data_IF_349107805040
#
_entry.id   IF_349107805040
#
_cell.length_a   1.000
_cell.length_b   1.000
_cell.length_c   1.000
_cell.angle_alpha   90.00
_cell.angle_beta   90.00
_cell.angle_gamma   90.00
#
_symmetry.space_group_name_H-M   'P 1'
#
loop_
_entity.id
_entity.type
_entity.pdbx_description
1 polymer ?
#
# COMPACT_ATOMS: atom_id res chain seq x y z
N UNK A 1 -47.78 1.83 33.18
CA UNK A 1 -46.33 1.67 32.69
C UNK A 1 -46.46 0.06 32.07
N UNK A 2 -47.16 0.15 30.99
CA UNK A 2 -46.64 0.06 29.99
C UNK A 2 -47.08 1.07 28.32
N UNK A 3 -47.31 1.89 27.97
CA UNK A 3 -48.03 2.64 26.55
C UNK A 3 -46.75 2.64 25.90
N UNK A 4 -45.60 2.62 26.49
CA UNK A 4 -44.75 2.79 25.45
C UNK A 4 -44.14 1.57 24.90
N UNK A 5 -44.61 -0.18 25.41
CA UNK A 5 -44.58 -1.37 24.77
C UNK A 5 -45.90 -1.87 23.58
N UNK A 6 -47.00 -1.08 23.62
CA UNK A 6 -47.91 -1.38 23.04
C UNK A 6 -47.66 -0.49 21.82
N UNK A 7 -46.92 0.54 22.23
CA UNK A 7 -46.59 2.04 20.98
C UNK A 7 -45.98 1.11 20.23
N UNK A 8 -44.56 0.20 20.88
CA UNK A 8 -43.55 0.07 20.42
C UNK A 8 -43.97 -1.39 19.28
N UNK A 9 -45.08 -2.16 19.75
CA UNK A 9 -45.22 -3.34 18.67
C UNK A 9 -46.63 -2.69 18.14
N UNK A 10 -47.35 -1.38 18.21
CA UNK A 10 -48.28 -0.67 17.25
C UNK A 10 -47.46 -0.18 16.07
N UNK A 11 -46.55 0.48 16.53
CA UNK A 11 -45.57 1.29 15.48
C UNK A 11 -44.34 0.56 14.71
N UNK A 12 -44.34 -1.11 15.65
CA UNK A 12 -43.92 -2.36 14.11
C UNK A 12 -45.18 -3.01 13.28
N UNK A 13 -46.16 -3.06 13.80
CA UNK A 13 -47.54 -4.12 13.01
C UNK A 13 -47.92 -2.93 11.93
N UNK A 14 -47.32 -1.56 12.29
CA UNK A 14 -47.94 -0.14 10.77
C UNK A 14 -46.97 0.12 10.38
N UNK A 15 -45.62 -0.83 9.91
CA UNK A 15 -44.62 -0.58 8.95
C UNK A 15 -45.46 -1.16 7.49
N UNK A 16 -45.73 -0.32 6.90
CA UNK A 16 -46.29 -0.15 5.51
C UNK A 16 -45.60 -1.47 5.02
N UNK A 17 -46.92 -2.75 4.68
CA UNK A 17 -45.77 -4.09 3.71
C UNK A 17 -44.75 -3.31 2.82
N UNK A 18 -43.67 -3.44 2.61
CA UNK A 18 -42.84 -2.95 1.92
C UNK A 18 -42.71 -4.41 0.79
N UNK A 19 -42.90 -3.68 -0.60
CA UNK A 19 -43.11 -4.62 -1.32
C UNK A 19 -41.20 -5.09 -1.59
N UNK A 20 -40.84 -6.45 -2.52
CA UNK A 20 -39.67 -7.10 -2.41
C UNK A 20 -38.38 -5.71 -3.24
N UNK A 21 -39.61 -5.14 -4.03
CA UNK A 21 -38.59 -3.89 -4.82
C UNK A 21 -38.31 -2.94 -3.74
N UNK A 22 -39.00 -2.68 -3.03
CA UNK A 22 -38.83 -1.52 -1.98
C UNK A 22 -37.68 -2.04 -0.95
N UNK A 23 -37.66 -3.13 -0.65
CA UNK A 23 -36.46 -3.51 0.43
C UNK A 23 -35.37 -3.82 -0.15
N UNK A 24 -34.95 -4.25 -1.76
CA UNK A 24 -33.65 -4.43 -3.08
C UNK A 24 -33.87 -2.49 -2.97
N UNK A 25 -34.20 -2.00 -2.74
CA UNK A 25 -33.75 -0.55 -3.52
C UNK A 25 -33.33 -0.04 -2.03
N UNK A 26 -33.68 -0.60 -0.73
CA UNK A 26 -32.82 -0.01 0.73
C UNK A 26 -31.63 -0.91 0.27
N UNK A 27 -31.66 -2.30 0.60
CA UNK A 27 -30.06 -2.94 0.23
C UNK A 27 -29.34 -2.35 -0.84
N UNK A 28 -29.47 -2.15 -1.60
CA UNK A 28 -28.72 -1.27 -2.81
C UNK A 28 -28.60 0.08 -2.16
N UNK A 29 -29.23 0.94 -1.65
CA UNK A 29 -28.82 2.29 -1.41
C UNK A 29 -27.80 1.96 -0.26
N UNK A 30 -28.32 1.03 0.87
CA UNK A 30 -26.73 0.95 2.34
C UNK A 30 -25.53 0.76 1.30
N UNK A 31 -25.84 -0.13 0.60
CA UNK A 31 -24.59 -1.12 -0.42
C UNK A 31 -23.77 0.31 -0.86
N UNK A 32 -24.25 1.21 -1.46
CA UNK A 32 -23.76 2.09 -2.41
C UNK A 32 -23.25 3.14 -0.58
N UNK A 33 -23.75 3.15 0.10
CA UNK A 33 -23.07 3.92 1.30
C UNK A 33 -22.04 2.68 1.62
N UNK A 34 -21.78 1.68 1.72
CA UNK A 34 -20.93 0.93 2.25
C UNK A 34 -21.17 0.36 3.80
N UNK A 35 -22.44 0.64 4.04
CA UNK A 35 -22.77 -0.31 5.62
C UNK A 35 -23.87 -1.50 5.07
N UNK A 36 -22.53 -2.92 5.31
CA UNK A 36 -22.81 -3.88 4.65
C UNK A 36 -23.66 -3.98 5.99
N UNK A 37 -23.54 -3.89 7.24
CA UNK A 37 -24.10 -3.91 8.47
C UNK A 37 -26.27 -3.87 8.47
N UNK A 38 -26.25 -2.53 8.15
CA UNK A 38 -27.72 -2.05 7.75
C UNK A 38 -28.57 -3.20 6.37
N UNK A 39 -27.24 -3.16 5.55
CA UNK A 39 -28.06 -4.02 4.84
C UNK A 39 -28.38 -5.32 4.52
N UNK A 40 -27.71 -5.95 6.18
CA UNK A 40 -27.58 -7.67 6.55
C UNK A 40 -29.16 -7.24 7.79
N UNK A 41 -29.45 -6.08 8.47
CA UNK A 41 -30.35 -5.95 9.30
C UNK A 41 -32.12 -5.88 8.37
N UNK A 42 -31.69 -5.62 7.16
CA UNK A 42 -32.63 -5.19 6.14
C UNK A 42 -33.25 -6.79 5.53
N UNK A 43 -32.43 -7.48 5.89
CA UNK A 43 -32.60 -9.21 5.61
C UNK A 43 -33.07 -9.84 6.34
N UNK A 44 -32.74 -9.45 7.67
CA UNK A 44 -33.77 -10.00 8.96
C UNK A 44 -34.67 -9.26 9.23
N UNK A 45 -35.17 -8.07 8.76
CA UNK A 45 -36.17 -7.49 8.61
C UNK A 45 -37.65 -7.95 8.06
N UNK A 46 -36.70 -8.13 6.52
CA UNK A 46 -37.48 -8.58 5.34
C UNK A 46 -38.33 -10.66 6.03
N UNK A 47 -37.36 -11.39 6.86
CA UNK A 47 -37.36 -11.84 7.38
C UNK A 47 -38.73 -12.49 8.45
N UNK A 48 -38.41 -11.69 9.51
CA UNK A 48 -39.55 -11.18 10.01
C UNK A 48 -41.01 -10.81 9.58
N UNK A 49 -40.76 -10.03 8.58
CA UNK A 49 -42.29 -9.95 7.59
C UNK A 49 -42.66 -11.07 6.76
N UNK A 50 -41.67 -12.11 6.65
CA UNK A 50 -42.36 -13.08 5.80
C UNK A 50 -42.41 -12.75 4.25
N UNK A 51 -41.43 -11.99 3.78
CA UNK A 51 -41.09 -11.54 2.38
C UNK A 51 -39.47 -12.82 1.84
N UNK A 52 -40.43 -13.46 1.19
CA UNK A 52 -38.95 -14.53 0.45
C UNK A 52 -38.00 -13.56 -0.38
N UNK A 53 -36.54 -14.00 0.36
CA UNK A 53 -35.84 -13.04 -0.50
C UNK A 53 -36.02 -13.54 -1.74
N UNK A 54 -35.71 -12.08 -2.92
CA UNK A 54 -35.01 -13.06 -4.30
C UNK A 54 -33.90 -13.60 -4.38
N UNK A 55 -33.43 -13.73 -5.96
CA UNK A 55 -31.54 -13.98 -6.09
C UNK A 55 -31.11 -12.59 -6.67
N UNK A 56 -31.83 -11.32 -6.70
CA UNK A 56 -31.43 -9.56 -7.23
C UNK A 56 -31.62 -9.29 -5.87
N UNK A 57 -32.08 -9.95 -4.28
CA UNK A 57 -32.13 -9.43 -3.11
C UNK A 57 -30.80 -9.58 -2.40
N UNK A 58 -30.42 -11.31 -2.63
CA UNK A 58 -28.88 -11.96 -2.45
C UNK A 58 -28.24 -11.18 -2.79
N UNK A 59 -27.97 -11.45 -4.48
CA UNK A 59 -27.20 -10.51 -5.56
C UNK A 59 -26.62 -9.07 -4.75
N UNK A 60 -28.16 -8.15 -4.37
CA UNK A 60 -27.83 -6.79 -3.75
C UNK A 60 -27.08 -7.31 -2.28
N UNK A 61 -27.02 -7.91 -2.02
CA UNK A 61 -26.28 -8.17 -0.09
C UNK A 61 -25.24 -8.34 -0.36
N UNK A 62 -24.57 -9.40 -1.42
CA UNK A 62 -23.33 -9.52 -1.90
C UNK A 62 -22.57 -8.23 -2.19
N UNK A 63 -23.32 -7.51 -3.77
CA UNK A 63 -22.59 -6.31 -3.67
C UNK A 63 -22.28 -5.08 -2.79
N UNK A 64 -23.23 -5.14 -1.54
CA UNK A 64 -23.06 -4.57 -0.79
C UNK A 64 -21.77 -4.96 0.55
N UNK A 65 -21.72 -6.11 0.81
CA UNK A 65 -20.88 -7.24 1.49
C UNK A 65 -19.28 -6.74 0.99
N UNK A 66 -19.30 -6.47 -0.31
CA UNK A 66 -18.18 -6.84 -1.71
C UNK A 66 -17.35 -5.17 -1.31
N UNK A 67 -18.22 -4.56 -1.28
CA UNK A 67 -17.68 -2.83 -1.33
C UNK A 67 -17.79 -2.45 0.06
N UNK A 68 -18.54 -2.91 1.44
CA UNK A 68 -18.00 -3.32 2.95
C UNK A 68 -16.71 -3.67 2.69
N UNK A 69 -15.74 -4.62 1.92
CA UNK A 69 -14.36 -5.73 2.22
C UNK A 69 -14.62 -6.59 3.04
N UNK A 70 -16.16 -6.88 3.08
CA UNK A 70 -16.24 -8.20 4.29
C UNK A 70 -16.31 -9.21 3.52
N UNK A 71 -15.56 -10.32 3.09
CA UNK A 71 -15.67 -11.09 2.61
C UNK A 71 -16.01 -12.22 3.28
N UNK A 72 -15.96 -12.61 4.61
CA UNK A 72 -16.91 -13.47 5.23
C UNK A 72 -18.57 -13.35 5.84
N UNK A 73 -18.87 -12.43 5.73
CA UNK A 73 -20.26 -11.99 5.38
C UNK A 73 -21.20 -12.66 4.14
N UNK A 74 -20.00 -12.02 3.11
CA UNK A 74 -20.60 -12.29 1.70
C UNK A 74 -20.61 -13.79 1.32
N UNK A 75 -20.06 -14.98 1.84
CA UNK A 75 -19.88 -16.33 1.90
C UNK A 75 -20.92 -16.67 2.45
N UNK A 76 -21.14 -16.44 4.09
CA UNK A 76 -22.11 -16.51 5.06
C UNK A 76 -24.15 -16.19 3.79
N UNK A 77 -24.23 -15.21 3.11
CA UNK A 77 -25.18 -14.91 2.18
C UNK A 77 -25.09 -15.94 1.27
N UNK A 78 -23.91 -16.29 0.67
CA UNK A 78 -23.84 -17.22 -0.52
C UNK A 78 -24.76 -18.47 0.34
N UNK A 79 -23.94 -19.38 1.49
CA UNK A 79 -24.54 -20.51 2.17
C UNK A 79 -26.11 -20.65 2.69
N UNK A 80 -26.14 -19.08 3.21
CA UNK A 80 -27.38 -19.08 3.19
C UNK A 80 -28.77 -19.03 1.87
N UNK A 81 -28.31 -18.70 1.13
CA UNK A 81 -28.82 -18.26 -0.46
C UNK A 81 -29.07 -19.93 -0.72
N UNK A 82 -28.28 -20.76 -0.66
CA UNK A 82 -28.01 -22.04 -1.03
C UNK A 82 -28.81 -22.99 0.19
N UNK A 83 -29.08 -23.08 0.89
CA UNK A 83 -29.85 -23.26 1.99
C UNK A 83 -31.15 -22.81 1.90
N UNK A 84 -31.80 -21.60 1.57
CA UNK A 84 -33.27 -21.86 1.07
C UNK A 84 -33.23 -21.55 -0.22
N UNK A 85 -32.63 -22.74 -1.44
CA UNK A 85 -32.89 -23.46 -2.19
C UNK A 85 -32.56 -22.52 -3.60
N UNK A 86 -32.15 -21.05 -3.14
CA UNK A 86 -31.66 -20.36 -4.05
C UNK A 86 -30.67 -20.58 -5.01
N UNK A 87 -30.71 -20.94 -6.12
CA UNK A 87 -29.60 -20.69 -7.01
C UNK A 87 -28.76 -19.58 -7.22
N UNK A 88 -27.33 -19.49 -6.89
CA UNK A 88 -26.63 -18.50 -7.22
C UNK A 88 -26.19 -18.01 -9.09
N UNK A 89 -26.43 -17.19 -9.15
CA UNK A 89 -26.06 -16.59 -10.93
C UNK A 89 -24.79 -16.23 -10.70
N UNK A 90 -24.44 -16.00 -12.37
CA UNK A 90 -23.03 -15.89 -12.31
C UNK A 90 -22.66 -14.42 -11.64
N UNK A 91 -23.84 -13.54 -11.55
CA UNK A 91 -23.44 -12.17 -10.97
C UNK A 91 -23.34 -12.42 -9.64
N UNK A 92 -23.80 -13.03 -9.06
CA UNK A 92 -23.69 -13.03 -7.40
C UNK A 92 -22.28 -14.15 -7.43
N UNK A 93 -21.93 -15.00 -8.30
CA UNK A 93 -20.03 -15.63 -8.16
C UNK A 93 -19.28 -14.34 -8.36
N UNK A 94 -19.49 -13.67 -9.22
CA UNK A 94 -18.57 -12.20 -9.52
C UNK A 94 -18.64 -11.67 -8.59
N UNK A 95 -19.74 -11.15 -7.81
CA UNK A 95 -20.10 -9.98 -6.84
C UNK A 95 -18.52 -10.90 -5.23
N UNK A 96 -18.90 -12.19 -5.68
CA UNK A 96 -18.24 -12.67 -4.28
C UNK A 96 -16.76 -12.80 -4.64
N UNK A 97 -16.50 -13.31 -5.76
CA UNK A 97 -15.04 -12.95 -5.80
C UNK A 97 -14.62 -12.25 -5.83
N UNK A 98 -15.10 -10.70 -6.24
CA UNK A 98 -14.72 -9.19 -5.72
C UNK A 98 -14.82 -9.12 -4.55
N UNK A 99 -15.63 -9.49 -3.54
CA UNK A 99 -15.60 -9.72 -2.22
C UNK A 99 -14.17 -10.02 -1.15
N UNK A 100 -13.91 -11.32 -2.11
CA UNK A 100 -12.55 -12.16 -1.68
C UNK A 100 -11.45 -11.45 -2.15
N UNK A 101 -11.70 -10.65 -3.30
CA UNK A 101 -10.69 -10.10 -3.47
C UNK A 101 -10.23 -8.42 -3.02
N UNK A 102 -10.94 -7.69 -2.54
CA UNK A 102 -10.91 -6.79 -1.57
C UNK A 102 -10.57 -7.12 -0.35
N UNK A 103 -11.19 -8.76 -0.19
CA UNK A 103 -10.67 -9.14 2.16
C UNK A 103 -9.36 -9.81 1.93
N UNK A 104 -8.46 -9.45 0.42
CA UNK A 104 -7.08 -10.34 0.45
C UNK A 104 -7.11 -11.90 0.08
N UNK A 105 -8.51 -12.14 0.19
CA UNK A 105 -8.36 -13.60 0.45
C UNK A 105 -8.24 -14.74 -1.12
N UNK A 106 -6.85 -14.66 -1.75
CA UNK A 106 -6.80 -14.94 -3.20
C UNK A 106 -7.47 -16.31 -3.34
N UNK A 107 -6.96 -17.12 -2.07
CA UNK A 107 -7.22 -18.76 -2.13
C UNK A 107 -8.68 -18.84 -2.33
N UNK A 108 -9.71 -18.42 -1.57
CA UNK A 108 -10.94 -18.38 -1.82
C UNK A 108 -11.63 -17.96 -2.93
N UNK A 109 -11.24 -17.06 -3.59
CA UNK A 109 -11.04 -16.64 -5.13
C UNK A 109 -11.03 -17.22 -6.17
N UNK A 110 -10.24 -18.44 -5.90
CA UNK A 110 -9.66 -18.98 -7.69
C UNK A 110 -10.38 -20.38 -7.17
N UNK A 111 -10.86 -20.86 -5.56
CA UNK A 111 -11.80 -21.55 -5.07
C UNK A 111 -13.51 -21.15 -5.88
N UNK A 112 -13.70 -20.32 -5.80
CA UNK A 112 -15.18 -19.43 -6.37
C UNK A 112 -14.61 -19.57 -7.78
N UNK A 113 -13.72 -18.94 -7.91
CA UNK A 113 -13.64 -19.39 -9.99
C UNK A 113 -13.99 -20.85 -10.72
N UNK A 114 -13.52 -21.42 -9.49
CA UNK A 114 -13.15 -23.27 -9.99
C UNK A 114 -14.72 -23.83 -10.07
N UNK A 115 -15.39 -23.35 -8.68
CA UNK A 115 -16.97 -24.07 -8.17
C UNK A 115 -18.19 -23.31 -9.54
N UNK A 116 -17.76 -21.71 -9.78
CA UNK A 116 -18.93 -21.24 -11.41
C UNK A 116 -18.32 -22.39 -12.61
N UNK A 117 -16.60 -22.67 -12.73
CA UNK A 117 -16.43 -23.45 -13.52
C UNK A 117 -17.34 -25.02 -13.58
N UNK A 118 -16.98 -25.77 -12.31
CA UNK A 118 -18.00 -26.87 -11.98
C UNK A 118 -19.17 -27.28 -12.08
N UNK A 119 -19.77 -25.32 -11.88
CA UNK A 119 -21.42 -25.56 -12.13
C UNK A 119 -21.99 -25.29 -13.76
N UNK A 120 -20.86 -25.51 -14.75
CA UNK A 120 -21.22 -25.41 -16.02
C UNK A 120 -21.42 -23.69 -16.35
N UNK A 121 -21.48 -22.91 -15.23
CA UNK A 121 -21.55 -21.36 -16.04
C UNK A 121 -20.28 -21.23 -16.30
N UNK A 122 -20.71 -20.01 -17.83
CA UNK A 122 -18.76 -19.84 -18.38
C UNK A 122 -18.86 -18.63 -17.23
N UNK A 123 -17.37 -18.34 -17.08
CA UNK A 123 -16.84 -17.43 -16.00
C UNK A 123 -16.99 -16.19 -17.26
N UNK A 124 -17.48 -14.89 -16.76
CA UNK A 124 -16.97 -13.67 -17.47
C UNK A 124 -15.95 -13.06 -17.52
N UNK A 125 -15.59 -12.45 -18.87
CA UNK A 125 -14.21 -11.49 -18.30
C UNK A 125 -14.18 -10.78 -16.85
N UNK A 126 -14.79 -10.39 -16.18
CA UNK A 126 -15.37 -9.71 -14.87
C UNK A 126 -14.74 -10.46 -13.86
N UNK A 127 -15.19 -12.28 -13.73
CA UNK A 127 -14.48 -12.94 -13.21
C UNK A 127 -13.74 -13.05 -13.10
N UNK A 128 -12.71 -13.41 -14.20
CA UNK A 128 -11.58 -13.55 -14.25
C UNK A 128 -10.80 -12.58 -13.75
N UNK A 129 -10.97 -10.95 -14.60
CA UNK A 129 -10.79 -9.94 -13.72
C UNK A 129 -10.18 -9.81 -12.50
N UNK A 130 -11.59 -10.27 -11.29
CA UNK A 130 -11.37 -10.16 -10.05
C UNK A 130 -10.84 -10.91 -9.62
N UNK A 131 -10.85 -11.71 -10.12
CA UNK A 131 -9.77 -13.56 -9.47
C UNK A 131 -8.37 -12.79 -9.64
N UNK A 132 -7.96 -12.17 -11.07
CA UNK A 132 -6.64 -12.23 -11.02
C UNK A 132 -5.95 -10.75 -10.13
N UNK A 133 -7.23 -9.43 -10.10
CA UNK A 133 -7.07 -8.86 -9.10
C UNK A 133 -6.98 -9.21 -7.28
N UNK A 134 -7.49 -10.36 -7.15
CA UNK A 134 -7.59 -11.21 -5.82
C UNK A 134 -5.20 -11.78 -5.99
N UNK A 135 -5.33 -12.19 -6.70
CA UNK A 135 -3.77 -12.84 -7.34
C UNK A 135 -2.88 -11.88 -6.90
N UNK A 136 -3.31 -10.62 -7.74
CA UNK A 136 -2.63 -9.35 -7.43
C UNK A 136 -2.59 -8.98 -5.96
N UNK A 137 -3.43 -8.74 -5.16
CA UNK A 137 -3.34 -8.76 -3.40
C UNK A 137 -2.62 -9.63 -2.69
N UNK A 138 -2.83 -10.96 -3.50
CA UNK A 138 -2.04 -12.10 -2.74
C UNK A 138 -0.57 -11.82 -2.54
N UNK A 139 -0.05 -11.44 -4.04
CA UNK A 139 1.12 -11.69 -4.42
C UNK A 139 1.53 -13.06 -5.04
N UNK A 140 0.64 -13.27 -5.49
CA UNK A 140 0.65 -14.69 -6.26
C UNK A 140 0.55 -14.55 -8.01
N UNK A 141 1.67 -13.82 -8.19
CA UNK A 141 2.20 -13.89 -10.02
C UNK A 141 1.76 -14.61 -10.31
N UNK A 142 2.20 -15.89 -10.30
CA UNK A 142 2.33 -17.71 -10.94
C UNK A 142 0.80 -17.98 -11.66
N UNK A 143 -0.22 -17.97 -10.66
CA UNK A 143 -1.50 -17.64 -10.36
C UNK A 143 -1.86 -16.77 -11.33
N UNK A 144 -1.75 -15.44 -11.12
CA UNK A 144 -2.17 -14.40 -12.00
C UNK A 144 -2.12 -14.87 -13.50
N UNK A 145 -0.97 -15.14 -14.07
CA UNK A 145 -0.38 -15.64 -15.19
C UNK A 145 -0.95 -16.60 -15.88
N UNK A 146 -1.19 -17.72 -15.31
CA UNK A 146 -2.04 -19.27 -15.18
C UNK A 146 -3.76 -18.73 -15.83
N UNK A 147 -4.26 -17.88 -14.86
CA UNK A 147 -5.85 -17.57 -15.46
C UNK A 147 -5.61 -16.37 -16.61
N UNK A 148 -4.07 -15.91 -16.84
CA UNK A 148 -4.59 -14.75 -18.17
C UNK A 148 -4.24 -15.88 -19.14
N UNK A 149 -3.51 -16.57 -18.96
CA UNK A 149 -3.96 -17.89 -20.12
C UNK A 149 -4.62 -18.75 -20.52
N UNK A 150 -5.16 -18.94 -19.32
CA UNK A 150 -6.49 -19.47 -19.14
C UNK A 150 -7.46 -18.93 -19.59
N UNK A 151 -8.10 -17.39 -19.77
CA UNK A 151 -8.71 -16.88 -20.29
C UNK A 151 -8.88 -16.46 -21.91
N UNK A 152 -7.64 -16.58 -21.91
CA UNK A 152 -7.03 -16.50 -23.73
C UNK A 152 -7.17 -18.04 -24.48
N UNK A 153 -7.16 -19.60 -23.57
CA UNK A 153 -7.60 -20.57 -23.97
C UNK A 153 -9.30 -20.75 -24.36
N UNK A 154 -9.77 -19.81 -23.62
CA UNK A 154 -11.17 -19.97 -23.05
C UNK A 154 -11.96 -18.99 -24.44
N UNK A 155 -11.32 -18.50 -25.39
CA UNK A 155 -11.28 -17.07 -26.03
C UNK A 155 -11.93 -16.24 -25.08
N UNK A 156 -11.85 -16.11 -23.90
CA UNK A 156 -12.15 -14.67 -23.68
C UNK A 156 -11.37 -13.57 -23.66
N UNK A 157 -11.98 -12.15 -24.33
CA UNK A 157 -10.78 -11.32 -24.51
C UNK A 157 -10.23 -10.58 -23.40
N UNK A 158 -8.79 -10.38 -23.25
CA UNK A 158 -8.62 -9.38 -21.46
C UNK A 158 -8.89 -8.04 -22.16
N UNK A 159 -8.82 -7.73 -21.15
CA UNK A 159 -9.02 -5.95 -21.44
C UNK A 159 -7.89 -5.61 -20.46
N UNK A 160 -8.15 -4.24 -20.47
CA UNK A 160 -7.06 -2.88 -19.92
C UNK A 160 -6.72 -3.48 -18.16
N UNK A 161 -8.16 -3.82 -17.75
CA UNK A 161 -8.10 -4.29 -16.54
C UNK A 161 -7.44 -5.70 -16.11
N UNK A 162 -7.27 -6.68 -17.04
CA UNK A 162 -6.59 -7.54 -16.84
C UNK A 162 -5.34 -7.59 -16.71
N UNK A 163 -4.60 -7.18 -17.98
CA UNK A 163 -3.50 -6.41 -17.99
C UNK A 163 -2.75 -5.72 -16.85
N UNK A 164 -3.78 -4.45 -16.37
CA UNK A 164 -3.16 -4.01 -15.44
C UNK A 164 -2.40 -4.47 -14.05
N UNK A 165 -3.96 -5.74 -13.61
CA UNK A 165 -3.37 -6.48 -12.75
C UNK A 165 -2.51 -7.75 -13.05
N UNK A 166 -1.98 -8.01 -14.21
CA UNK A 166 -0.67 -8.77 -14.26
C UNK A 166 0.17 -7.76 -13.73
N UNK A 167 0.12 -6.48 -14.91
CA UNK A 167 1.49 -5.95 -14.70
C UNK A 167 2.19 -5.76 -13.24
N UNK A 168 1.01 -5.38 -12.53
CA UNK A 168 0.59 -4.77 -11.14
C UNK A 168 1.59 -6.35 -10.12
N UNK A 169 1.07 -7.33 -10.44
CA UNK A 169 1.22 -8.69 -9.58
C UNK A 169 2.54 -8.84 -10.16
N UNK A 170 3.40 -9.01 -11.43
CA UNK A 170 4.67 -8.96 -11.97
C UNK A 170 5.48 -7.99 -11.12
N UNK A 171 5.00 -6.62 -11.06
CA UNK A 171 6.14 -5.64 -10.26
C UNK A 171 6.07 -6.05 -8.72
N UNK A 172 5.32 -6.55 -7.80
CA UNK A 172 4.93 -6.94 -6.71
C UNK A 172 6.31 -8.52 -6.50
N UNK A 173 6.07 -9.02 -7.77
CA UNK A 173 6.94 -10.56 -7.87
C UNK A 173 8.37 -9.78 -8.10
N UNK A 174 8.57 -8.58 -8.22
CA UNK A 174 10.44 -8.15 -8.67
C UNK A 174 10.61 -8.80 -10.21
N UNK A 175 9.17 -8.74 -10.60
CA UNK A 175 9.51 -9.17 -12.23
C UNK A 175 9.39 -8.59 -13.90
N UNK A 176 10.44 -7.45 -13.55
CA UNK A 176 10.29 -5.93 -14.19
C UNK A 176 10.17 -6.49 -15.66
N UNK A 177 10.95 -7.54 -16.27
CA UNK A 177 11.30 -8.31 -17.48
C UNK A 177 9.66 -8.64 -18.41
N UNK A 178 9.51 -9.30 -17.38
CA UNK A 178 7.82 -9.82 -17.94
C UNK A 178 6.64 -8.74 -17.91
N UNK A 179 7.05 -8.14 -17.08
CA UNK A 179 5.87 -6.80 -16.66
C UNK A 179 5.66 -6.00 -18.02
N UNK A 180 7.02 -5.56 -18.40
CA UNK A 180 7.46 -4.52 -19.43
C UNK A 180 7.19 -5.35 -20.80
N UNK A 181 7.22 -7.00 -21.14
CA UNK A 181 6.98 -7.71 -22.14
C UNK A 181 5.19 -7.82 -21.97
N UNK A 182 4.59 -7.57 -21.32
CA UNK A 182 3.28 -7.77 -21.45
C UNK A 182 2.43 -6.16 -21.54
N UNK A 183 3.59 -5.14 -20.91
CA UNK A 183 2.92 -3.75 -21.51
C UNK A 183 3.00 -3.73 -23.04
N UNK A 184 4.43 -4.10 -23.63
CA UNK A 184 4.31 -4.48 -25.12
C UNK A 184 3.91 -5.15 -26.25
N UNK A 185 3.02 -6.06 -25.55
CA UNK A 185 1.66 -6.96 -25.80
C UNK A 185 0.78 -6.50 -26.38
N UNK A 186 -0.06 -4.92 -24.95
CA UNK A 186 -1.05 -4.71 -25.42
C UNK A 186 -1.70 -4.27 -26.73
N UNK A 187 -0.42 -3.51 -27.26
CA UNK A 187 -0.81 -2.53 -28.46
C UNK A 187 -0.77 -3.98 -29.83
N UNK A 188 -0.66 -5.09 -29.63
CA UNK A 188 -0.63 -5.97 -30.50
C UNK A 188 -2.06 -6.69 -30.27
N UNK A 189 -2.25 -6.66 -28.93
CA UNK A 189 -4.15 -7.00 -28.75
C UNK A 189 -5.08 -5.90 -28.84
N UNK A 190 -4.73 -4.74 -29.84
CA UNK A 190 -5.58 -3.87 -30.08
C UNK A 190 -6.05 -2.91 -28.71
N UNK A 191 -5.14 -2.88 -27.61
CA UNK A 191 -5.54 -2.38 -26.40
C UNK A 191 -4.67 -1.03 -26.15
N UNK A 192 -4.59 -0.12 -25.69
CA UNK A 192 -4.31 1.19 -25.51
C UNK A 192 -3.79 1.19 -23.96
N UNK A 193 -2.42 1.06 -24.07
CA UNK A 193 -1.84 1.12 -22.14
C UNK A 193 -2.78 2.55 -21.53
N UNK A 194 -3.64 2.53 -20.34
CA UNK A 194 -4.02 3.51 -19.72
C UNK A 194 -2.68 4.36 -19.19
N UNK A 195 -3.34 5.04 -17.72
CA UNK A 195 -2.13 5.84 -16.86
C UNK A 195 -2.14 5.03 -15.89
N UNK A 196 -3.05 3.81 -15.47
CA UNK A 196 -3.26 2.98 -14.89
C UNK A 196 -2.04 1.82 -14.94
N UNK A 197 -1.78 1.11 -16.09
CA UNK A 197 -0.99 0.36 -16.66
C UNK A 197 0.61 0.79 -16.80
N UNK A 198 0.67 2.03 -17.44
CA UNK A 198 1.93 2.80 -17.24
C UNK A 198 2.71 2.92 -15.50
N UNK A 199 1.58 3.48 -14.66
CA UNK A 199 2.13 3.76 -13.33
C UNK A 199 2.14 2.54 -12.87
N UNK A 200 1.31 1.16 -13.44
CA UNK A 200 1.97 -0.15 -12.49
C UNK A 200 3.13 -0.59 -13.57
N UNK A 201 4.06 -0.27 -14.64
CA UNK A 201 5.02 -0.82 -15.32
C UNK A 201 5.97 0.01 -14.82
N UNK A 202 6.21 1.39 -14.71
CA UNK A 202 7.02 1.99 -13.86
C UNK A 202 7.34 1.48 -12.51
N UNK A 203 6.09 1.42 -11.56
CA UNK A 203 6.23 0.94 -10.00
C UNK A 203 6.53 -0.51 -10.37
N UNK A 204 6.98 -1.37 -11.15
CA UNK A 204 7.33 -2.72 -11.55
C UNK A 204 8.85 -2.43 -11.79
N UNK A 205 9.31 -1.78 -12.82
CA UNK A 205 10.35 -1.35 -12.74
C UNK A 205 11.73 -0.90 -11.83
N UNK A 206 10.49 0.07 -10.78
CA UNK A 206 11.45 0.58 -9.46
C UNK A 206 11.56 -0.76 -8.75
N UNK A 207 10.51 -1.33 -8.86
CA UNK A 207 11.03 -2.57 -7.74
C UNK A 207 11.75 -3.33 -8.19
N UNK A 208 12.01 -3.86 -9.46
CA UNK A 208 13.38 -4.41 -9.78
C UNK A 208 14.58 -3.65 -9.81
N UNK A 209 14.56 -2.85 -9.29
CA UNK A 209 16.20 -1.22 -9.16
C UNK A 209 16.06 -0.88 -10.31
N UNK A 210 15.57 -1.60 -11.64
CA UNK A 210 15.78 -0.65 -12.98
C UNK A 210 15.35 0.57 -13.32
N UNK A 211 15.69 1.92 -12.43
CA UNK A 211 15.34 3.24 -12.62
C UNK A 211 15.62 3.67 -13.75
N UNK A 212 16.29 3.83 -14.50
CA UNK A 212 16.65 4.53 -15.39
C UNK A 212 15.64 3.91 -16.39
N UNK A 213 15.41 2.40 -16.52
CA UNK A 213 13.73 2.21 -17.10
C UNK A 213 12.71 2.66 -16.66
N UNK A 214 12.34 2.72 -15.75
CA UNK A 214 11.25 3.60 -15.17
C UNK A 214 11.46 4.83 -15.37
N UNK A 215 12.30 5.68 -15.88
CA UNK A 215 12.22 6.91 -16.13
C UNK A 215 11.91 7.33 -17.84
N UNK A 216 12.88 6.29 -18.46
CA UNK A 216 12.16 6.41 -19.67
C UNK A 216 10.96 6.29 -20.25
N UNK A 217 10.24 5.24 -19.87
CA UNK A 217 8.85 4.85 -19.94
C UNK A 217 8.27 6.06 -18.95
N UNK A 218 8.42 6.95 -18.45
CA UNK A 218 7.70 7.93 -17.36
C UNK A 218 7.88 9.22 -18.60
N UNK A 219 8.90 9.24 -19.09
CA UNK A 219 9.40 10.52 -20.33
C UNK A 219 8.74 10.18 -21.59
N UNK A 220 8.68 8.66 -22.01
CA UNK A 220 7.61 8.44 -23.13
C UNK A 220 6.21 8.76 -22.55
N UNK A 221 5.87 8.46 -21.44
CA UNK A 221 4.42 8.21 -21.01
C UNK A 221 4.26 10.26 -21.22
N UNK A 222 4.75 10.88 -20.96
CA UNK A 222 4.94 12.66 -20.83
C UNK A 222 5.08 13.10 -22.61
N UNK A 223 5.56 12.30 -22.98
CA UNK A 223 5.54 12.91 -24.80
C UNK A 223 4.38 12.53 -25.62
N UNK A 224 3.96 11.27 -25.02
CA UNK A 224 2.59 10.48 -25.05
C UNK A 224 1.28 11.17 -25.31
N UNK A 225 1.32 12.17 -24.58
CA UNK A 225 0.69 12.52 -23.05
C UNK A 225 -0.46 14.04 -23.91
N UNK A 226 -1.08 13.07 -25.25
CA UNK A 226 -2.78 13.77 -25.57
C UNK A 226 -3.80 13.07 -25.12
N UNK A 227 -4.10 14.06 -24.31
CA UNK A 227 -5.45 13.88 -23.50
C UNK A 227 -5.44 13.09 -22.39
N UNK A 228 -5.80 11.86 -22.29
CA UNK A 228 -6.08 10.56 -21.31
C UNK A 228 -5.13 10.23 -20.94
N UNK A 229 -4.12 10.44 -21.37
CA UNK A 229 -2.62 9.39 -20.64
C UNK A 229 -1.66 10.55 -20.06
N UNK A 230 -2.50 11.51 -19.36
CA UNK A 230 -1.36 12.61 -18.19
C UNK A 230 -1.34 11.73 -16.83
N UNK A 231 0.31 11.58 -16.99
CA UNK A 231 0.71 11.14 -15.51
C UNK A 231 0.08 11.79 -14.58
N UNK A 232 -0.84 11.27 -13.57
CA UNK A 232 -1.03 11.23 -12.30
C UNK A 232 -0.31 11.45 -11.40
N UNK A 233 -0.37 11.55 -9.73
CA UNK A 233 0.13 11.96 -8.62
C UNK A 233 0.44 10.38 -8.49
N UNK A 234 0.10 9.28 -8.52
CA UNK A 234 0.69 7.77 -9.03
C UNK A 234 1.56 7.92 -9.60
N UNK A 235 2.03 8.09 -11.16
CA UNK A 235 2.68 7.96 -11.87
C UNK A 235 3.81 9.10 -11.78
N UNK A 236 3.52 10.01 -11.61
CA UNK A 236 4.74 10.61 -10.66
C UNK A 236 5.33 10.47 -9.22
N UNK A 237 4.67 9.66 -8.46
CA UNK A 237 5.00 9.38 -7.15
C UNK A 237 5.94 8.46 -7.21
N UNK A 238 5.55 7.58 -8.67
CA UNK A 238 6.21 6.84 -8.99
C UNK A 238 7.86 6.47 -9.58
N UNK A 239 7.70 7.89 -10.71
CA UNK A 239 8.72 8.05 -10.98
C UNK A 239 9.83 8.57 -9.92
N UNK A 240 9.54 9.17 -9.04
CA UNK A 240 10.11 10.03 -7.75
C UNK A 240 10.92 9.00 -7.14
N UNK A 241 9.99 7.94 -6.78
CA UNK A 241 10.44 6.09 -5.78
C UNK A 241 11.33 5.70 -6.98
N UNK A 242 11.72 5.61 -8.11
CA UNK A 242 12.80 5.77 -8.79
C UNK A 242 13.84 6.01 -8.80
N UNK A 243 13.51 7.65 -9.14
CA UNK A 243 14.42 8.70 -8.74
C UNK A 243 15.53 8.01 -7.45
N UNK A 244 14.83 8.15 -6.40
CA UNK A 244 15.33 7.34 -4.99
C UNK A 244 15.87 6.42 -5.29
N UNK A 245 15.53 5.23 -5.85
CA UNK A 245 16.75 3.97 -6.09
C UNK A 245 17.74 4.64 -7.35
N UNK A 246 18.19 5.25 -7.86
CA UNK A 246 18.76 5.93 -8.84
C UNK A 246 19.96 7.11 -8.02
N UNK A 247 19.70 7.31 -6.70
CA UNK A 247 19.96 8.72 -6.43
C UNK A 247 20.23 9.81 -6.77
N UNK A 248 19.10 10.04 -8.00
CA UNK A 248 18.58 10.95 -8.88
C UNK A 248 18.14 11.82 -8.33
N UNK A 249 19.05 12.86 -7.11
CA UNK A 249 17.80 14.00 -6.69
C UNK A 249 17.72 15.29 -7.76
N UNK A 250 18.45 15.47 -8.61
CA UNK A 250 18.16 16.56 -9.31
C UNK A 250 16.92 16.00 -10.25
N UNK A 251 16.85 15.26 -10.75
CA UNK A 251 15.48 14.51 -11.49
C UNK A 251 14.05 14.04 -10.47
N UNK A 252 14.98 13.75 -9.22
CA UNK A 252 13.34 13.73 -8.09
C UNK A 252 12.82 15.54 -7.56
N UNK A 253 13.52 16.51 -7.67
CA UNK A 253 13.30 17.80 -7.40
C UNK A 253 12.69 18.44 -8.66
N UNK A 254 13.44 18.17 -10.15
CA UNK A 254 12.25 18.68 -10.93
C UNK A 254 11.23 18.04 -11.48
N UNK A 255 10.78 16.21 -11.46
CA UNK A 255 9.40 15.69 -11.23
C UNK A 255 8.30 16.38 -9.96
N UNK A 256 8.91 16.95 -9.25
CA UNK A 256 8.47 17.48 -8.05
C UNK A 256 7.34 19.10 -8.33
N UNK A 257 8.60 19.11 -9.17
CA UNK A 257 8.75 21.11 -9.30
C UNK A 257 7.50 20.76 -10.63
N UNK A 258 7.67 19.96 -11.55
CA UNK A 258 7.03 19.78 -12.34
C UNK A 258 5.64 18.92 -11.90
N UNK A 259 5.53 18.28 -11.35
CA UNK A 259 3.97 17.87 -10.36
C UNK A 259 3.36 19.01 -10.03
N UNK A 260 3.56 20.01 -9.35
CA UNK A 260 3.21 21.52 -8.49
C UNK A 260 2.75 22.08 -9.47
N UNK A 261 3.88 22.41 -10.90
CA UNK A 261 3.11 22.87 -12.08
C UNK A 261 1.69 23.12 -12.65
N UNK A 262 1.96 21.22 -12.73
CA UNK A 262 0.85 20.93 -13.45
C UNK A 262 -0.39 21.01 -12.75
N UNK A 263 -0.30 21.18 -11.56
CA UNK A 263 -0.88 22.04 -10.56
C UNK A 263 -1.96 20.18 -10.03
N UNK A 264 -0.85 19.20 -10.11
CA UNK A 264 -0.99 18.11 -9.33
C UNK A 264 -0.69 18.11 -7.76
N UNK A 265 -1.59 17.84 -6.90
CA UNK A 265 -1.06 17.70 -5.23
C UNK A 265 0.28 16.61 -4.84
N UNK A 266 1.19 16.95 -4.93
CA UNK A 266 2.10 15.64 -4.29
C UNK A 266 1.70 15.26 -3.27
N UNK A 267 1.78 13.73 -3.56
CA UNK A 267 1.49 12.82 -1.90
C UNK A 267 2.85 12.96 -0.90
N UNK A 268 2.96 13.36 0.50
CA UNK A 268 3.89 13.00 1.47
C UNK A 268 4.78 12.14 1.20
N UNK A 269 4.00 10.73 0.40
CA UNK A 269 4.99 9.75 0.04
C UNK A 269 5.86 10.58 -1.14
N UNK A 270 5.33 11.07 -1.90
CA UNK A 270 6.06 11.57 -3.11
C UNK A 270 7.36 12.43 -2.43
N UNK A 271 6.96 13.38 -1.70
CA UNK A 271 7.72 14.38 -1.12
C UNK A 271 9.60 13.54 -0.48
N UNK A 272 8.82 12.51 0.45
CA UNK A 272 9.41 11.87 1.27
C UNK A 272 10.68 11.02 0.38
N UNK A 273 9.85 10.17 -0.38
CA UNK A 273 10.72 9.60 -1.79
C UNK A 273 11.93 10.60 -2.16
N UNK A 274 11.56 11.86 -2.73
CA UNK A 274 12.51 13.07 -3.21
C UNK A 274 13.46 13.34 -2.14
N UNK A 275 12.98 13.40 -0.48
CA UNK A 275 13.92 13.97 0.60
C UNK A 275 15.48 12.79 0.44
N UNK A 276 14.34 11.12 0.27
CA UNK A 276 15.49 10.15 0.51
C UNK A 276 16.30 9.80 -1.03
N UNK A 277 15.76 10.74 -1.60
CA UNK A 277 16.86 10.57 -3.06
C UNK A 277 18.11 11.85 -2.90
N UNK A 278 17.50 12.61 -2.68
CA UNK A 278 18.52 14.28 -1.75
C UNK A 278 19.37 13.45 -1.12
N UNK A 279 19.45 12.68 -0.10
CA UNK A 279 20.01 11.78 0.98
C UNK A 279 21.12 10.53 0.22
N UNK A 280 20.56 10.33 -0.45
CA UNK A 280 21.06 9.17 -1.40
C UNK A 280 22.54 10.10 -2.33
N UNK A 281 22.08 11.14 -2.76
CA UNK A 281 22.91 12.44 -3.35
C UNK A 281 23.66 12.91 -3.06
N UNK A 282 23.98 12.88 -1.49
CA UNK A 282 24.67 13.84 -0.36
C UNK A 282 24.34 15.44 -0.72
N UNK A 283 22.91 15.48 -0.85
CA UNK A 283 22.29 16.61 -0.86
C UNK A 283 21.75 16.89 0.46
N UNK A 284 22.03 17.30 1.17
CA UNK A 284 21.15 17.44 2.61
C UNK A 284 20.58 18.76 2.81
N UNK A 285 21.43 20.04 2.21
CA UNK A 285 20.89 21.28 2.11
C UNK A 285 19.14 21.08 1.21
N UNK A 286 19.36 20.55 -0.06
CA UNK A 286 17.90 20.62 -0.68
C UNK A 286 17.00 19.56 -0.08
N UNK A 287 17.29 18.57 1.03
CA UNK A 287 16.28 18.06 1.16
C UNK A 287 15.70 18.78 3.16
N UNK A 288 16.90 20.03 3.72
CA UNK A 288 16.19 21.01 4.78
C UNK A 288 15.29 21.98 3.59
N UNK A 289 15.93 22.42 2.66
CA UNK A 289 14.83 23.67 2.03
C UNK A 289 13.50 22.49 1.79
N UNK A 290 13.56 21.58 1.22
CA UNK A 290 12.25 20.94 1.17
C UNK A 290 11.12 20.63 2.31
N UNK A 291 11.65 20.23 3.21
CA UNK A 291 11.27 20.09 4.91
C UNK A 291 10.50 21.87 5.21
N UNK A 292 11.31 22.74 5.06
CA UNK A 292 11.10 23.78 5.27
C UNK A 292 9.75 24.43 4.49
N UNK A 293 9.94 23.72 2.70
CA UNK A 293 8.85 24.31 2.31
C UNK A 293 7.53 23.31 2.38
N UNK A 294 7.08 22.56 3.00
CA UNK A 294 6.41 21.77 3.55
C UNK A 294 5.87 22.24 5.01
N UNK A 295 6.82 22.37 5.97
CA UNK A 295 6.54 23.72 6.87
C UNK A 295 5.49 24.62 6.63
N UNK A 296 5.71 25.23 5.51
CA UNK A 296 5.18 26.81 5.34
C UNK A 296 4.57 26.74 4.39
N UNK A 297 4.00 25.00 3.52
CA UNK A 297 2.71 24.89 2.78
C UNK A 297 1.59 24.49 3.86
N UNK A 298 0.60 24.83 4.46
CA UNK A 298 -0.71 24.63 5.12
C UNK A 298 -1.58 22.99 4.96
N UNK A 299 -0.70 22.94 3.64
CA UNK A 299 -1.66 21.85 3.51
C UNK A 299 -0.79 19.89 3.33
N UNK A 300 0.23 20.19 4.13
CA UNK A 300 1.18 18.79 4.15
C UNK A 300 1.70 19.20 5.59
N UNK A 301 1.63 18.10 6.66
CA UNK A 301 2.05 18.57 7.93
C UNK A 301 3.05 17.22 7.95
N UNK A 302 4.55 17.29 8.09
CA UNK A 302 5.55 16.67 7.97
C UNK A 302 5.35 15.70 9.30
N UNK A 303 5.44 14.31 8.39
CA UNK A 303 5.23 12.74 9.98
C UNK A 303 7.34 12.14 9.87
N UNK A 304 6.78 11.58 10.93
CA UNK A 304 7.97 11.05 11.35
C UNK A 304 8.24 10.32 10.48
N UNK A 305 8.23 10.20 9.38
CA UNK A 305 9.24 9.69 8.05
C UNK A 305 9.58 10.74 7.64
N UNK A 306 9.37 11.71 7.64
CA UNK A 306 9.80 13.19 6.40
C UNK A 306 10.83 13.78 7.44
N UNK A 307 10.57 13.73 8.82
CA UNK A 307 11.93 13.64 9.31
C UNK A 307 13.09 12.61 9.34
N UNK A 308 13.01 11.45 9.52
CA UNK A 308 13.60 10.02 9.52
C UNK A 308 14.61 10.59 8.38
N UNK A 309 14.01 10.56 7.16
CA UNK A 309 14.58 10.92 5.46
C UNK A 309 15.50 12.04 5.68
N UNK A 310 15.42 13.10 6.37
CA UNK A 310 16.08 14.19 6.68
C UNK A 310 17.02 14.33 7.08
N UNK A 311 16.79 13.70 8.31
CA UNK A 311 18.21 13.22 9.77
C UNK A 311 18.81 11.79 8.87
N UNK A 312 18.55 11.07 8.07
CA UNK A 312 19.22 10.32 7.36
C UNK A 312 19.80 11.18 6.08
N UNK A 313 19.43 11.85 5.46
CA UNK A 313 20.22 12.94 4.57
C UNK A 313 21.14 13.83 4.87
N UNK A 314 20.59 14.40 5.99
CA UNK A 314 22.37 15.15 6.90
C UNK A 314 23.46 13.87 7.51
N UNK A 315 23.22 12.65 7.86
CA UNK A 315 23.78 11.62 8.18
C UNK A 315 24.93 11.37 6.88
N UNK A 316 24.25 11.42 5.93
CA UNK A 316 25.02 11.02 4.72
C UNK A 316 25.98 12.74 4.36
N UNK A 317 25.05 13.47 4.58
CA UNK A 317 26.07 14.71 4.35
C UNK A 317 27.22 15.11 5.79
N UNK A 318 27.26 14.39 6.22
CA UNK A 318 27.86 14.33 7.84
C UNK A 318 27.62 15.64 8.65
N UNK A 319 26.76 16.25 8.42
CA UNK A 319 26.06 17.44 9.27
C UNK A 319 25.26 16.35 10.32
N UNK A 320 26.45 16.28 11.55
CA UNK A 320 25.78 15.66 12.97
C UNK A 320 24.71 17.01 13.58
N UNK A 321 25.39 17.79 13.29
CA UNK A 321 24.53 19.29 14.15
C UNK A 321 23.32 19.50 13.58
N UNK A 322 22.69 19.38 12.44
CA UNK A 322 21.66 19.47 12.25
C UNK A 322 20.93 18.36 11.81
N UNK A 323 21.43 17.29 12.08
CA UNK A 323 20.71 15.81 12.13
C UNK A 323 20.11 15.56 13.50
N UNK A 324 20.60 16.15 14.48
CA UNK A 324 20.59 16.25 15.49
C UNK A 324 19.69 17.42 16.15
N UNK A 325 19.93 18.65 15.84
CA UNK A 325 18.76 19.43 15.99
C UNK A 325 17.22 19.24 15.29
N UNK A 326 17.54 18.53 14.18
CA UNK A 326 16.37 17.94 13.54
C UNK A 326 15.70 16.59 14.37
N UNK A 327 16.46 15.73 15.06
CA UNK A 327 16.21 15.05 16.07
C UNK A 327 15.43 15.62 17.63
N UNK A 328 15.39 16.47 17.82
CA UNK A 328 15.26 17.52 19.25
C UNK A 328 13.95 18.29 18.97
N UNK A 329 13.82 18.63 17.37
CA UNK A 329 12.85 19.40 16.68
C UNK A 329 11.26 18.24 16.60
N UNK A 330 11.94 17.29 16.00
CA UNK A 330 10.90 16.24 16.22
C UNK A 330 10.08 15.61 17.60
N UNK A 331 11.62 15.70 18.67
CA UNK A 331 11.06 15.81 19.73
C UNK A 331 9.97 16.61 20.56
N UNK A 332 9.54 17.94 19.33
CA UNK A 332 9.23 19.13 20.46
C UNK A 332 8.10 18.39 19.97
N UNK A 333 8.24 18.27 18.40
CA UNK A 333 6.60 18.18 17.77
C UNK A 333 5.55 17.59 18.53
N UNK A 334 5.74 17.18 19.38
CA UNK A 334 5.04 15.81 19.84
C UNK A 334 4.82 14.90 19.69
N UNK A 335 5.58 14.09 17.59
CA UNK A 335 5.90 13.38 17.17
C UNK A 335 7.29 12.26 17.90
N UNK A 336 6.36 11.26 18.60
CA UNK A 336 7.51 9.77 19.32
C UNK A 336 8.27 10.08 17.82
N UNK A 337 9.65 9.94 18.63
CA UNK A 337 10.75 9.42 17.55
C UNK A 337 11.02 7.84 17.36
N UNK A 338 10.85 7.68 15.95
CA UNK A 338 10.90 5.83 15.76
C UNK A 338 12.57 5.76 15.69
N UNK A 339 12.68 3.79 15.54
CA UNK A 339 13.61 3.40 16.00
C UNK A 339 14.70 4.01 14.34
N UNK A 340 14.00 4.11 13.20
CA UNK A 340 14.61 4.69 12.24
C UNK A 340 15.22 6.40 12.72
N UNK A 341 14.53 7.28 13.05
CA UNK A 341 15.50 8.76 13.49
C UNK A 341 15.99 8.04 14.05
N UNK A 342 16.15 7.50 15.04
CA UNK A 342 17.09 7.55 16.34
C UNK A 342 18.43 6.57 15.46
N UNK A 343 17.95 5.72 14.77
CA UNK A 343 19.50 5.09 14.24
C UNK A 343 20.44 6.34 13.27
N UNK A 344 19.37 6.59 12.30
CA UNK A 344 20.04 7.77 11.35
C UNK A 344 20.57 8.69 12.03
N UNK A 345 20.35 9.49 13.03
CA UNK A 345 20.91 10.51 14.30
C UNK A 345 22.19 9.60 14.97
N UNK A 346 22.14 8.62 15.13
CA UNK A 346 23.05 7.71 15.63
C UNK A 346 24.44 7.62 14.19
N UNK A 347 23.98 7.43 13.61
CA UNK A 347 24.97 7.44 12.12
C UNK A 347 25.74 8.75 11.77
N UNK A 348 24.56 10.09 12.11
CA UNK A 348 25.87 11.06 11.78
C UNK A 348 26.25 11.18 12.98
N UNK A 349 26.42 10.95 13.88
CA UNK A 349 27.14 10.78 15.07
C UNK A 349 28.24 10.13 14.88
N UNK A 350 28.58 8.97 14.19
CA UNK A 350 29.19 8.15 13.74
C UNK A 350 29.87 8.74 13.01
N UNK A 351 29.85 9.45 11.84
CA UNK A 351 30.35 9.77 10.73
C UNK A 351 30.95 11.37 11.48
N UNK A 352 30.21 11.86 12.18
CA UNK A 352 30.60 13.09 13.03
C UNK A 352 31.71 13.17 14.27
N UNK A 353 32.12 11.63 14.34
CA UNK A 353 32.77 11.18 15.43
C UNK A 353 32.54 11.63 16.95
N UNK A 354 31.19 12.06 17.05
CA UNK A 354 30.54 12.39 18.33
C UNK A 354 30.02 11.43 19.33
N UNK A 355 30.74 10.17 19.78
CA UNK A 355 30.49 9.06 20.44
C UNK A 355 29.49 8.95 21.57
N UNK A 356 29.86 10.11 22.21
CA UNK A 356 29.28 10.79 23.78
C UNK A 356 27.58 11.03 23.25
N UNK A 357 27.24 11.75 22.02
CA UNK A 357 26.04 11.97 21.89
C UNK A 357 25.63 10.37 21.21
N UNK A 358 26.55 9.65 20.24
CA UNK A 358 25.80 8.73 20.39
C UNK A 358 25.08 7.95 21.19
N UNK A 359 26.00 7.34 22.31
CA UNK A 359 25.76 6.75 23.68
C UNK A 359 24.42 7.30 24.25
N UNK A 360 23.98 8.69 24.23
CA UNK A 360 23.36 9.31 24.86
C UNK A 360 21.59 8.94 24.31
N UNK A 361 21.69 9.10 22.71
CA UNK A 361 20.87 8.93 21.81
C UNK A 361 20.66 7.12 21.98
N UNK A 362 21.39 6.49 22.00
CA UNK A 362 21.17 4.89 21.86
C UNK A 362 20.73 4.78 23.84
N UNK A 363 20.98 5.23 24.57
CA UNK A 363 19.86 5.72 26.60
C UNK A 363 18.87 5.79 25.74
N UNK A 364 18.44 7.37 25.28
CA UNK A 364 17.07 7.19 24.74
C UNK A 364 16.36 6.37 24.16
N UNK A 365 16.75 5.82 23.32
CA UNK A 365 16.16 4.41 22.55
C UNK A 365 15.70 3.30 23.60
N UNK A 366 16.24 2.85 24.65
CA UNK A 366 16.06 1.64 25.27
C UNK A 366 15.25 2.62 26.73
N UNK A 367 14.94 4.27 26.55
CA UNK A 367 14.05 4.45 27.64
C UNK A 367 12.78 4.60 27.57
N UNK A 368 12.94 4.94 25.80
CA UNK A 368 11.77 4.81 24.76
C UNK A 368 11.01 3.23 24.68
N UNK A 369 11.65 2.13 25.37
CA UNK A 369 11.41 0.97 24.82
C UNK A 369 11.24 0.31 23.19
N UNK A 370 12.18 0.70 23.10
CA UNK A 370 12.14 0.57 21.32
C UNK A 370 14.03 -0.26 21.96
N UNK A 371 13.63 -1.35 20.96
CA UNK A 371 14.38 -2.64 20.75
C UNK A 371 15.61 -1.48 20.03
N UNK A 372 17.18 -1.39 19.74
CA UNK A 372 17.97 -1.41 19.26
C UNK A 372 18.32 -2.11 18.51
N UNK A 373 18.46 -2.15 16.69
CA UNK A 373 18.45 -2.71 15.89
C UNK A 373 20.14 -3.23 15.95
N UNK A 374 20.87 -3.97 14.98
CA UNK A 374 21.94 -4.75 14.68
C UNK A 374 22.79 -2.93 14.36
N UNK A 375 21.91 -2.43 13.45
CA UNK A 375 22.48 -0.96 12.58
C UNK A 375 22.75 0.12 14.06
N UNK A 376 21.63 0.60 14.89
CA UNK A 376 22.46 1.11 15.68
C UNK A 376 23.46 0.97 16.69
N UNK A 377 23.25 -0.43 16.86
CA UNK A 377 24.50 -0.82 17.84
C UNK A 377 25.77 -0.56 16.98
N UNK A 378 25.92 -1.34 15.66
CA UNK A 378 26.83 -0.93 14.92
C UNK A 378 27.86 0.23 14.87
N UNK A 379 26.36 1.19 14.51
CA UNK A 379 26.34 2.37 14.01
C UNK A 379 27.77 3.17 15.44
N UNK A 380 26.57 2.80 16.69
CA UNK A 380 27.36 3.40 18.06
C UNK A 380 28.73 2.59 18.29
N UNK A 381 29.04 1.82 18.23
CA UNK A 381 30.25 0.71 17.92
C UNK A 381 31.47 1.67 17.22
N UNK A 382 30.90 1.86 16.13
CA UNK A 382 32.33 2.39 15.21
C UNK A 382 32.57 3.66 15.35
N UNK A 383 31.27 4.80 15.87
CA UNK A 383 31.44 5.78 16.24
C UNK A 383 32.60 6.01 17.96
N UNK A 384 32.72 5.14 18.50
CA UNK A 384 33.30 5.03 19.62
C UNK A 384 34.78 4.67 19.20
N UNK A 385 34.88 4.00 18.47
CA UNK A 385 36.46 3.14 17.59
C UNK A 385 36.94 4.23 17.10
N UNK A 386 36.15 4.81 16.38
CA UNK A 386 36.15 5.91 15.33
C UNK A 386 37.24 7.09 16.30
N UNK A 387 37.13 7.15 17.95
CA UNK A 387 37.46 8.02 18.81
C UNK A 387 38.09 7.50 19.26
N UNK A 388 38.67 6.13 19.43
CA UNK A 388 39.73 5.61 20.42
C UNK A 388 38.96 5.24 21.51
N UNK A 389 37.48 4.90 21.61
CA UNK A 389 37.57 4.37 22.76
C UNK A 389 36.99 2.88 22.92
N UNK A 390 37.80 1.99 23.19
CA UNK A 390 37.43 0.70 22.82
C UNK A 390 36.91 0.18 23.80
N UNK A 391 36.85 0.65 25.48
CA UNK A 391 36.86 0.50 26.60
C UNK A 391 34.95 0.31 26.40
N UNK A 392 34.64 1.40 25.52
CA UNK A 392 33.23 1.73 25.58
C UNK A 392 32.78 0.96 24.52
N UNK A 393 33.20 0.82 23.70
CA UNK A 393 32.98 -0.13 22.52
C UNK A 393 32.95 -1.47 22.96
N UNK A 394 33.91 -2.14 23.59
CA UNK A 394 33.51 -3.24 24.36
C UNK A 394 32.04 -4.21 25.29
N UNK A 395 32.25 -2.91 25.92
CA UNK A 395 31.21 -2.72 27.02
C UNK A 395 29.49 -3.00 26.16
N UNK A 396 29.86 -1.99 24.88
CA UNK A 396 28.04 -2.10 24.08
C UNK A 396 28.34 -3.28 23.60
N UNK A 397 29.18 -3.53 22.93
CA UNK A 397 29.15 -5.34 22.42
C UNK A 397 28.70 -6.26 23.64
N UNK A 398 29.18 -6.55 24.88
CA UNK A 398 29.10 -7.40 26.03
C UNK A 398 27.51 -7.36 26.36
N UNK A 399 26.92 -5.87 26.06
CA UNK A 399 25.67 -5.35 26.21
C UNK A 399 24.83 -5.87 25.15
N UNK A 400 25.06 -5.80 23.55
CA UNK A 400 24.27 -6.23 22.86
C UNK A 400 24.04 -7.78 22.73
N UNK A 401 25.94 -8.25 23.38
CA UNK A 401 25.55 -9.78 22.93
C UNK A 401 24.25 -10.88 24.01
N UNK A 402 24.15 -9.78 25.52
CA UNK A 402 23.35 -10.62 26.34
C UNK A 402 21.72 -10.07 25.98
N UNK A 403 21.40 -8.74 25.46
CA UNK A 403 20.18 -8.89 24.18
C UNK A 403 20.14 -9.68 23.07
N UNK A 404 20.38 -10.25 22.63
CA UNK A 404 20.89 -11.60 21.99
C UNK A 404 21.31 -11.29 20.75
N UNK A 405 21.73 -9.71 20.17
CA UNK A 405 22.18 -9.64 18.99
C UNK A 405 23.03 -9.98 18.76
N UNK A 406 23.48 -10.84 17.05
CA UNK A 406 24.49 -11.13 16.81
C UNK A 406 25.02 -10.60 15.61
N UNK A 407 26.05 -9.77 16.12
CA UNK A 407 26.55 -9.26 15.58
C UNK A 407 27.74 -9.63 14.20
N UNK A 408 28.07 -8.92 13.00
CA UNK A 408 29.14 -9.43 11.94
C UNK A 408 30.46 -9.04 12.45
N UNK A 409 31.07 -9.55 10.93
CA UNK A 409 33.12 -9.53 11.63
C UNK A 409 33.15 -8.06 11.58
N UNK A 410 32.09 -6.92 10.77
CA UNK A 410 33.04 -5.44 10.68
C UNK A 410 33.11 -4.73 12.48
N UNK A 411 31.78 -5.34 13.09
CA UNK A 411 31.77 -4.94 14.12
C UNK A 411 32.52 -5.31 15.08
N UNK A 412 33.18 -5.84 15.23
CA UNK A 412 34.45 -6.44 15.57
C UNK A 412 35.89 -5.96 15.41
N UNK A 413 36.05 -5.81 14.11
CA UNK A 413 37.12 -4.71 13.75
C UNK A 413 37.07 -3.68 13.89
N UNK A 414 35.40 -3.36 13.72
CA UNK A 414 35.54 -1.23 14.17
C UNK A 414 35.76 -1.65 16.55
N UNK A 415 35.29 -2.17 16.70
CA UNK A 415 35.86 -2.07 18.08
C UNK A 415 37.26 -2.27 18.53
N UNK A 416 38.58 -2.52 17.53
CA UNK A 416 39.95 -3.04 17.86
C UNK A 416 40.56 -1.99 17.33
N UNK A 417 40.19 -0.69 16.57
CA UNK A 417 40.68 0.59 16.17
C UNK A 417 40.51 1.33 16.70
#
# INVERSE_FOLDING_TARGET
MNESYWEAQSSRSRRPAKDLKAYTSIITQHGRQRQWQEAVMVLEDMRLQNVTPSVITYSALVSACSRGRQWASAVAVLTEMQRQGVHPDLFTFSALITACANGQEWAKSLQLLSDLQRRSLSPDAFAYNATISACEKGNEWAKSLHLFDEMRCKHIRPDTVTFNSCISALGNAQRWSDSLWMLASMPVVQLSPDVVTISAAISACTQGREWARALSLFHEAKRRASGDLRPNVVTYGAAINACERGHLWAEALSLLAAATAEGLRPSLTSVNAAISACGGGEQWWQALLLLRSLRSSSSLVPDVVTFSACISACAQGQKWREALGLLQDLSRSSLKPDLISLSAAVSACEKGHQWRKALEILGETRRNQLQPNIITYDAAISACGNSHQWAQALELLALARREGIAFTVVTYNASIR
#
